data_IF_618286764689
#
_entry.id   IF_618286764689
#
_cell.length_a   1.000
_cell.length_b   1.000
_cell.length_c   1.000
_cell.angle_alpha   90.00
_cell.angle_beta   90.00
_cell.angle_gamma   90.00
#
_symmetry.space_group_name_H-M   'P 1'
#
loop_
_entity.id
_entity.type
_entity.pdbx_description
1 polymer ?
2 non-polymer ?
3 non-polymer ?
4 water ?
#
# COMPACT_ATOMS: atom_id res chain seq x y z
N UNK A 3 -11.64 14.37 15.21
CA UNK A 3 -11.52 13.32 16.19
C UNK A 3 -11.25 11.97 15.54
N UNK A 4 -10.14 11.34 15.92
CA UNK A 4 -9.68 10.12 15.26
C UNK A 4 -10.18 8.86 15.95
N UNK A 5 -10.57 7.87 15.13
CA UNK A 5 -10.83 6.52 15.63
C UNK A 5 -10.20 5.47 14.72
N UNK A 6 -9.67 4.40 15.31
CA UNK A 6 -9.16 3.29 14.52
C UNK A 6 -10.29 2.41 13.98
N UNK A 7 -11.50 2.62 14.46
CA UNK A 7 -12.65 1.83 14.03
C UNK A 7 -13.68 2.63 13.25
N UNK A 8 -13.27 3.80 12.77
CA UNK A 8 -14.07 4.58 11.82
C UNK A 8 -13.15 5.00 10.68
N UNK A 9 -13.72 5.45 9.58
CA UNK A 9 -12.93 6.04 8.50
C UNK A 9 -12.68 7.51 8.79
N UNK A 10 -11.43 7.93 8.71
CA UNK A 10 -11.05 9.30 9.07
C UNK A 10 -10.70 10.12 7.82
N UNK A 11 -11.12 11.37 7.80
CA UNK A 11 -10.81 12.23 6.66
C UNK A 11 -9.33 12.65 6.70
N UNK A 12 -8.88 13.35 5.67
CA UNK A 12 -7.47 13.62 5.55
C UNK A 12 -6.98 14.53 6.66
N UNK A 13 -7.74 15.57 6.97
CA UNK A 13 -7.35 16.47 8.06
C UNK A 13 -7.04 15.66 9.32
N UNK A 14 -7.89 14.68 9.61
CA UNK A 14 -7.74 13.85 10.80
C UNK A 14 -6.58 12.88 10.70
N UNK A 15 -6.40 12.28 9.52
CA UNK A 15 -5.28 11.38 9.32
C UNK A 15 -3.96 12.15 9.40
N UNK A 16 -3.95 13.33 8.79
CA UNK A 16 -2.76 14.19 8.84
C UNK A 16 -2.41 14.55 10.28
N UNK A 17 -3.42 14.91 11.08
CA UNK A 17 -3.15 15.25 12.47
C UNK A 17 -2.69 14.01 13.22
N UNK A 18 -3.24 12.86 12.86
CA UNK A 18 -2.87 11.61 13.50
C UNK A 18 -1.39 11.30 13.28
N UNK A 19 -0.89 11.54 12.06
CA UNK A 19 0.50 11.23 11.77
C UNK A 19 1.43 12.05 12.66
N UNK A 20 1.04 13.30 12.92
CA UNK A 20 1.83 14.17 13.80
C UNK A 20 1.65 13.73 15.25
N UNK A 21 0.43 13.37 15.61
CA UNK A 21 0.12 12.97 16.98
C UNK A 21 0.87 11.69 17.37
N UNK A 22 0.80 10.66 16.54
CA UNK A 22 1.42 9.39 16.86
C UNK A 22 2.94 9.54 16.91
N UNK A 23 3.48 10.46 16.13
CA UNK A 23 4.91 10.73 16.13
C UNK A 23 5.34 11.41 17.43
N UNK A 24 4.54 12.38 17.87
CA UNK A 24 4.85 13.13 19.09
C UNK A 24 4.71 12.29 20.36
N UNK A 25 3.86 11.27 20.30
CA UNK A 25 3.65 10.39 21.46
C UNK A 25 4.70 9.28 21.54
N UNK A 26 5.32 8.97 20.41
CA UNK A 26 6.28 7.88 20.34
C UNK A 26 7.55 8.35 19.66
N UNK A 27 8.10 9.49 20.13
CA UNK A 27 9.17 10.23 19.45
C UNK A 27 10.45 9.42 19.32
N UNK A 28 10.57 8.37 20.13
CA UNK A 28 11.76 7.54 20.08
C UNK A 28 11.49 6.19 19.39
N UNK A 29 10.29 6.05 18.82
CA UNK A 29 9.93 4.84 18.06
C UNK A 29 9.53 5.21 16.63
N UNK A 30 9.11 6.45 16.45
CA UNK A 30 8.53 6.91 15.19
C UNK A 30 9.06 8.28 14.76
N UNK A 31 9.49 8.37 13.50
CA UNK A 31 9.77 9.67 12.90
C UNK A 31 8.92 9.86 11.66
N UNK A 32 8.65 11.12 11.34
CA UNK A 32 7.80 11.48 10.20
C UNK A 32 8.53 12.35 9.19
N UNK A 33 8.33 12.07 7.90
CA UNK A 33 8.93 12.84 6.82
C UNK A 33 7.90 13.13 5.74
N UNK A 34 8.10 14.23 5.02
CA UNK A 34 7.35 14.47 3.81
C UNK A 34 8.23 14.15 2.61
N UNK A 35 7.82 13.17 1.81
CA UNK A 35 8.63 12.75 0.66
C UNK A 35 8.27 13.54 -0.59
N UNK A 36 7.28 14.42 -0.47
CA UNK A 36 6.87 15.23 -1.59
C UNK A 36 5.53 15.92 -1.36
N UNK A 37 4.97 16.47 -2.42
CA UNK A 37 3.65 17.10 -2.33
C UNK A 37 2.78 16.61 -3.47
N UNK A 38 1.47 16.64 -3.25
CA UNK A 38 0.53 16.20 -4.26
C UNK A 38 0.36 17.28 -5.31
N UNK A 39 -0.40 16.98 -6.36
CA UNK A 39 -0.71 17.95 -7.39
C UNK A 39 -1.30 19.22 -6.79
N UNK A 40 -2.14 19.04 -5.78
CA UNK A 40 -2.81 20.16 -5.14
C UNK A 40 -2.00 20.77 -4.00
N UNK A 41 -0.80 20.25 -3.77
CA UNK A 41 0.11 20.87 -2.82
C UNK A 41 0.11 20.30 -1.42
N UNK A 42 -0.63 19.21 -1.20
CA UNK A 42 -0.66 18.56 0.10
C UNK A 42 0.63 17.77 0.35
N UNK A 43 1.07 17.73 1.60
CA UNK A 43 2.28 16.99 1.98
C UNK A 43 2.03 15.48 2.00
N UNK A 44 2.88 14.74 1.31
CA UNK A 44 2.80 13.27 1.32
C UNK A 44 3.68 12.72 2.45
N UNK A 45 3.06 12.36 3.57
CA UNK A 45 3.81 11.95 4.75
C UNK A 45 4.21 10.48 4.73
N UNK A 46 5.38 10.19 5.27
CA UNK A 46 5.86 8.82 5.44
C UNK A 46 6.34 8.64 6.86
N UNK A 47 5.88 7.58 7.52
CA UNK A 47 6.31 7.28 8.89
C UNK A 47 7.40 6.20 8.88
N UNK A 48 8.43 6.40 9.69
CA UNK A 48 9.45 5.38 9.90
C UNK A 48 9.28 4.81 11.29
N UNK A 49 9.03 3.51 11.37
CA UNK A 49 8.69 2.87 12.64
C UNK A 49 9.68 1.76 12.98
N UNK A 50 10.32 1.88 14.14
CA UNK A 50 11.29 0.89 14.57
C UNK A 50 12.26 1.42 15.61
N UNK A 51 12.96 0.51 16.29
CA UNK A 51 13.99 0.89 17.23
C UNK A 51 15.14 1.57 16.48
N UNK A 52 15.44 2.82 16.84
CA UNK A 52 16.45 3.61 16.12
C UNK A 52 17.81 2.91 16.10
N UNK A 53 18.41 2.81 14.92
CA UNK A 53 19.69 2.14 14.78
C UNK A 53 20.26 2.30 13.38
N UNK A 54 21.59 2.28 13.25
CA UNK A 54 22.25 2.53 11.97
C UNK A 54 21.99 1.44 10.94
N UNK A 55 21.79 1.86 9.69
CA UNK A 55 21.68 0.95 8.55
C UNK A 55 20.91 -0.32 8.87
N UNK A 56 19.63 -0.18 9.21
CA UNK A 56 18.76 -1.34 9.38
C UNK A 56 18.05 -1.65 8.06
N UNK A 57 17.77 -2.93 7.81
CA UNK A 57 16.87 -3.24 6.69
C UNK A 57 15.48 -2.68 6.98
N UNK A 58 14.64 -2.64 5.96
CA UNK A 58 13.30 -2.06 6.11
C UNK A 58 12.28 -2.82 5.26
N UNK A 59 11.03 -2.77 5.71
CA UNK A 59 9.91 -3.17 4.89
C UNK A 59 9.13 -1.91 4.55
N UNK A 60 8.75 -1.76 3.28
CA UNK A 60 7.99 -0.58 2.86
C UNK A 60 6.54 -0.96 2.59
N UNK A 61 5.62 -0.24 3.21
CA UNK A 61 4.19 -0.47 2.99
C UNK A 61 3.46 0.85 2.70
N UNK A 62 2.63 0.86 1.67
CA UNK A 62 1.81 2.02 1.42
C UNK A 62 0.33 1.66 1.37
N UNK A 63 -0.50 2.63 1.70
CA UNK A 63 -1.94 2.49 1.56
C UNK A 63 -2.47 3.66 0.76
N UNK A 64 -3.72 3.55 0.31
CA UNK A 64 -4.39 4.69 -0.29
C UNK A 64 -3.92 5.10 -1.69
N UNK A 65 -3.38 4.17 -2.48
CA UNK A 65 -3.17 4.46 -3.91
C UNK A 65 -4.48 4.94 -4.54
N UNK A 66 -5.56 4.24 -4.22
CA UNK A 66 -6.84 4.49 -4.87
C UNK A 66 -7.84 5.09 -3.89
N UNK A 67 -8.40 6.23 -4.26
CA UNK A 67 -9.05 7.12 -3.30
C UNK A 67 -10.22 6.45 -2.59
N UNK A 68 -10.98 5.65 -3.33
CA UNK A 68 -12.21 5.09 -2.78
C UNK A 68 -12.01 3.86 -1.93
N UNK A 69 -10.80 3.36 -1.88
CA UNK A 69 -10.54 2.10 -1.17
C UNK A 69 -10.22 2.35 0.31
N UNK A 70 -11.22 2.87 1.01
CA UNK A 70 -11.02 3.45 2.35
C UNK A 70 -10.49 2.48 3.41
N UNK A 71 -10.75 1.17 3.24
CA UNK A 71 -10.24 0.22 4.22
C UNK A 71 -8.72 0.10 4.15
N UNK A 72 -8.14 0.45 2.99
CA UNK A 72 -6.69 0.49 2.84
C UNK A 72 -6.09 1.53 3.78
N UNK A 73 -6.59 2.76 3.70
CA UNK A 73 -6.09 3.84 4.55
C UNK A 73 -6.24 3.44 6.01
N UNK A 74 -7.37 2.84 6.36
CA UNK A 74 -7.65 2.43 7.73
C UNK A 74 -6.66 1.39 8.21
N UNK A 75 -6.24 0.50 7.32
CA UNK A 75 -5.25 -0.49 7.70
C UNK A 75 -3.87 0.05 8.04
N UNK A 76 -3.34 1.00 7.27
CA UNK A 76 -2.03 1.54 7.61
C UNK A 76 -2.06 2.16 9.00
N UNK A 77 -3.18 2.80 9.35
CA UNK A 77 -3.31 3.37 10.69
C UNK A 77 -3.36 2.28 11.75
N UNK A 78 -4.15 1.24 11.48
CA UNK A 78 -4.26 0.11 12.39
C UNK A 78 -2.90 -0.52 12.62
N UNK A 79 -2.16 -0.71 11.54
CA UNK A 79 -0.86 -1.34 11.63
C UNK A 79 0.09 -0.57 12.54
N UNK A 80 0.15 0.74 12.34
CA UNK A 80 1.04 1.57 13.16
C UNK A 80 0.67 1.49 14.65
N UNK A 81 -0.63 1.51 14.96
CA UNK A 81 -1.00 1.41 16.37
C UNK A 81 -0.59 0.07 16.96
N UNK A 82 -0.75 -1.00 16.19
CA UNK A 82 -0.39 -2.33 16.67
C UNK A 82 1.10 -2.39 16.94
N UNK A 83 1.89 -1.86 16.01
CA UNK A 83 3.32 -1.81 16.19
C UNK A 83 3.65 -1.14 17.53
N UNK A 84 3.05 0.03 17.78
CA UNK A 84 3.41 0.79 18.97
C UNK A 84 2.93 0.12 20.25
N UNK A 85 1.73 -0.48 20.20
CA UNK A 85 1.13 -1.06 21.39
C UNK A 85 1.86 -2.31 21.84
N UNK A 86 2.38 -3.06 20.87
CA UNK A 86 3.01 -4.35 21.18
C UNK A 86 4.53 -4.28 21.20
N UNK A 87 5.12 -3.21 20.70
CA UNK A 87 6.57 -3.10 20.76
C UNK A 87 7.03 -2.90 22.20
N UNK A 88 7.96 -3.74 22.63
CA UNK A 88 8.47 -3.64 23.98
C UNK A 88 7.99 -4.76 24.89
N UNK A 89 7.01 -5.55 24.41
CA UNK A 89 6.54 -6.69 25.19
C UNK A 89 5.75 -7.75 24.43
N UNK A 90 5.85 -7.75 23.10
CA UNK A 90 5.46 -8.92 22.33
C UNK A 90 6.69 -9.39 21.55
N UNK A 91 7.11 -10.63 21.77
CA UNK A 91 8.40 -11.10 21.29
C UNK A 91 8.57 -10.86 19.79
N UNK A 92 7.57 -11.26 19.01
CA UNK A 92 7.69 -11.15 17.56
C UNK A 92 7.81 -9.71 17.10
N UNK A 93 6.84 -8.87 17.45
CA UNK A 93 6.86 -7.48 17.02
C UNK A 93 8.07 -6.74 17.62
N UNK A 94 8.43 -7.09 18.84
CA UNK A 94 9.61 -6.50 19.47
C UNK A 94 10.87 -6.87 18.70
N UNK A 95 10.98 -8.13 18.30
CA UNK A 95 12.10 -8.55 17.47
C UNK A 95 12.02 -7.87 16.10
N UNK A 96 10.83 -7.81 15.53
CA UNK A 96 10.62 -7.17 14.25
C UNK A 96 11.21 -5.76 14.23
N UNK A 97 10.79 -4.94 15.18
CA UNK A 97 11.17 -3.53 15.18
C UNK A 97 12.57 -3.33 15.76
N UNK A 98 13.10 -4.39 16.36
CA UNK A 98 14.49 -4.38 16.81
C UNK A 98 15.44 -4.58 15.63
N UNK A 99 15.07 -5.49 14.72
CA UNK A 99 15.96 -5.89 13.65
C UNK A 99 15.75 -5.10 12.36
N UNK A 100 14.58 -4.50 12.21
CA UNK A 100 14.29 -3.74 11.00
C UNK A 100 13.38 -2.54 11.23
N UNK A 101 13.25 -1.70 10.21
CA UNK A 101 12.35 -0.56 10.26
C UNK A 101 11.17 -0.82 9.33
N UNK A 102 10.04 -0.20 9.63
CA UNK A 102 8.92 -0.15 8.71
C UNK A 102 8.75 1.27 8.19
N UNK A 103 8.69 1.40 6.88
CA UNK A 103 8.31 2.67 6.25
C UNK A 103 6.84 2.58 5.91
N UNK A 104 6.01 3.31 6.64
CA UNK A 104 4.57 3.31 6.40
C UNK A 104 4.12 4.61 5.73
N UNK A 105 3.55 4.48 4.53
CA UNK A 105 3.02 5.64 3.83
C UNK A 105 1.50 5.55 3.89
N UNK A 106 0.88 6.25 4.85
CA UNK A 106 -0.54 6.01 5.17
C UNK A 106 -1.52 6.35 4.05
N UNK A 107 -1.27 7.43 3.32
CA UNK A 107 -2.10 7.77 2.17
C UNK A 107 -1.23 8.36 1.05
N UNK A 108 -1.14 7.67 -0.08
CA UNK A 108 -0.38 8.22 -1.20
C UNK A 108 -1.21 9.26 -1.93
N UNK A 109 -2.41 8.87 -2.34
CA UNK A 109 -3.23 9.70 -3.21
C UNK A 109 -4.15 10.58 -2.39
N UNK A 110 -3.54 11.61 -1.78
CA UNK A 110 -4.24 12.47 -0.84
C UNK A 110 -5.31 13.33 -1.51
N UNK A 111 -5.01 13.85 -2.69
CA UNK A 111 -5.98 14.70 -3.40
C UNK A 111 -7.26 13.93 -3.70
N UNK A 112 -7.10 12.69 -4.18
CA UNK A 112 -8.27 11.88 -4.48
C UNK A 112 -9.03 11.51 -3.22
N UNK A 113 -8.31 11.21 -2.14
CA UNK A 113 -8.99 10.87 -0.90
C UNK A 113 -9.87 12.01 -0.43
N UNK A 114 -9.35 13.24 -0.48
CA UNK A 114 -10.16 14.39 -0.10
C UNK A 114 -11.38 14.51 -1.00
N UNK A 115 -11.18 14.23 -2.28
CA UNK A 115 -12.26 14.31 -3.25
C UNK A 115 -13.37 13.29 -2.94
N UNK A 116 -12.99 12.11 -2.43
CA UNK A 116 -14.02 11.11 -2.10
C UNK A 116 -14.81 11.46 -0.84
N UNK A 117 -14.23 12.33 -0.01
CA UNK A 117 -14.89 12.81 1.18
C UNK A 117 -15.76 14.03 0.91
N UNK A 118 -15.48 14.74 -0.18
CA UNK A 118 -16.16 16.00 -0.43
C UNK A 118 -17.12 16.03 -1.60
N UNK A 119 -16.82 15.29 -2.67
CA UNK A 119 -17.64 15.35 -3.88
C UNK A 119 -18.14 14.03 -4.44
N UNK A 120 -17.27 13.02 -4.48
CA UNK A 120 -17.60 11.75 -5.13
C UNK A 120 -16.89 10.60 -4.44
N UNK A 121 -17.65 9.87 -3.62
CA UNK A 121 -17.15 8.73 -2.85
C UNK A 121 -16.49 7.66 -3.72
N UNK A 122 -16.79 7.66 -5.01
CA UNK A 122 -16.35 6.58 -5.89
C UNK A 122 -15.17 6.98 -6.77
N UNK A 123 -14.58 8.14 -6.50
CA UNK A 123 -13.38 8.53 -7.23
C UNK A 123 -12.21 7.59 -6.93
N UNK A 124 -11.37 7.36 -7.95
CA UNK A 124 -10.25 6.42 -7.90
C UNK A 124 -8.92 7.12 -8.11
N UNK A 125 -8.85 7.98 -9.13
CA UNK A 125 -7.59 8.48 -9.65
C UNK A 125 -6.99 9.65 -8.86
N UNK A 126 -5.87 10.19 -9.33
CA UNK A 126 -5.37 11.44 -8.77
C UNK A 126 -6.30 12.58 -9.20
N UNK A 127 -5.93 13.81 -8.92
CA UNK A 127 -6.76 14.95 -9.29
C UNK A 127 -6.04 15.98 -10.16
N UNK A 128 -5.05 15.53 -10.92
CA UNK A 128 -4.29 16.42 -11.79
C UNK A 128 -4.99 16.65 -13.13
N UNK A 129 -4.72 17.79 -13.76
CA UNK A 129 -5.39 18.16 -15.01
C UNK A 129 -4.76 17.47 -16.22
N UNK A 130 -5.56 17.34 -17.28
CA UNK A 130 -5.09 16.73 -18.53
C UNK A 130 -5.34 17.67 -19.71
N UNK A 131 -4.55 17.49 -20.76
CA UNK A 131 -4.67 18.33 -21.95
C UNK A 131 -5.50 17.65 -23.03
N UNK A 132 -6.23 18.45 -23.81
CA UNK A 132 -7.03 17.91 -24.88
C UNK A 132 -8.38 17.40 -24.40
N UNK A 133 -8.62 17.49 -23.09
CA UNK A 133 -9.85 16.99 -22.50
C UNK A 133 -10.10 17.67 -21.16
N UNK A 134 -11.35 17.68 -20.71
CA UNK A 134 -11.69 18.26 -19.41
C UNK A 134 -11.57 17.23 -18.29
N UNK A 135 -11.30 15.99 -18.66
CA UNK A 135 -11.25 14.92 -17.68
C UNK A 135 -10.03 15.02 -16.77
N UNK A 136 -10.23 14.61 -15.52
CA UNK A 136 -9.23 14.78 -14.48
C UNK A 136 -8.61 13.44 -14.07
N UNK A 137 -7.31 13.44 -13.81
CA UNK A 137 -6.71 12.35 -13.06
C UNK A 137 -6.05 11.22 -13.84
N UNK A 138 -5.06 10.60 -13.20
CA UNK A 138 -4.32 9.47 -13.74
C UNK A 138 -4.39 8.34 -12.69
N UNK A 139 -4.44 7.10 -13.16
CA UNK A 139 -4.44 5.95 -12.26
C UNK A 139 -3.01 5.73 -11.77
N UNK A 140 -2.76 6.00 -10.48
CA UNK A 140 -1.39 5.90 -9.95
C UNK A 140 -0.79 4.50 -10.11
N UNK A 141 -1.63 3.47 -10.08
CA UNK A 141 -1.14 2.12 -10.24
C UNK A 141 -1.10 1.71 -11.71
N UNK A 142 -1.11 2.71 -12.59
CA UNK A 142 -0.81 2.53 -14.01
C UNK A 142 0.33 3.47 -14.41
N UNK A 143 0.90 4.16 -13.43
CA UNK A 143 1.78 5.30 -13.72
C UNK A 143 3.26 5.01 -13.44
N UNK A 144 3.59 3.77 -13.12
CA UNK A 144 4.97 3.41 -12.81
C UNK A 144 5.70 2.80 -14.01
N UNK A 145 7.02 2.90 -14.00
CA UNK A 145 7.85 2.47 -15.12
C UNK A 145 8.01 0.96 -15.19
N UNK A 146 6.89 0.25 -15.28
CA UNK A 146 6.90 -1.21 -15.38
C UNK A 146 6.03 -1.66 -16.55
N UNK A 147 6.64 -1.77 -17.72
CA UNK A 147 5.87 -2.08 -18.91
C UNK A 147 4.79 -1.04 -19.10
N UNK A 148 5.14 0.22 -18.89
CA UNK A 148 4.17 1.30 -18.79
C UNK A 148 3.22 1.38 -20.00
N UNK A 149 1.94 1.47 -19.70
CA UNK A 149 0.89 1.62 -20.71
C UNK A 149 0.95 0.62 -21.85
N UNK A 150 1.50 -0.56 -21.60
CA UNK A 150 1.62 -1.58 -22.64
C UNK A 150 0.43 -2.52 -22.67
N UNK A 151 -0.21 -2.71 -21.52
CA UNK A 151 -1.39 -3.56 -21.45
C UNK A 151 -2.14 -3.36 -20.13
N UNK A 152 -3.47 -3.42 -20.20
CA UNK A 152 -4.27 -3.31 -18.99
C UNK A 152 -4.43 -1.87 -18.52
N UNK A 153 -4.02 -0.93 -19.36
CA UNK A 153 -4.20 0.48 -19.06
C UNK A 153 -4.90 1.19 -20.22
N UNK A 154 -5.50 2.34 -19.94
CA UNK A 154 -6.13 3.14 -20.98
C UNK A 154 -5.30 4.37 -21.33
N UNK A 155 -5.26 4.70 -22.62
CA UNK A 155 -4.61 5.92 -23.07
C UNK A 155 -5.60 7.08 -23.03
N UNK A 156 -6.85 6.77 -22.69
CA UNK A 156 -7.91 7.77 -22.61
C UNK A 156 -7.95 8.39 -21.21
N UNK A 157 -7.67 9.69 -21.12
CA UNK A 157 -7.61 10.40 -19.83
C UNK A 157 -8.94 10.45 -19.08
N UNK A 158 -10.03 10.12 -19.76
CA UNK A 158 -11.34 10.08 -19.14
C UNK A 158 -11.61 8.72 -18.49
N UNK A 159 -10.73 7.75 -18.73
CA UNK A 159 -10.91 6.41 -18.19
C UNK A 159 -10.28 6.25 -16.81
N UNK A 160 -10.76 5.26 -16.06
CA UNK A 160 -10.33 5.05 -14.68
C UNK A 160 -8.93 4.45 -14.58
N UNK A 161 -8.47 3.85 -15.68
CA UNK A 161 -7.15 3.24 -15.72
C UNK A 161 -6.17 4.02 -16.58
N UNK A 162 -6.45 5.31 -16.78
CA UNK A 162 -5.58 6.14 -17.60
C UNK A 162 -4.15 6.08 -17.09
N UNK A 163 -3.21 5.80 -18.00
CA UNK A 163 -1.85 5.52 -17.59
C UNK A 163 -1.01 6.78 -17.38
N UNK A 164 -1.56 7.92 -17.81
CA UNK A 164 -0.88 9.18 -17.59
C UNK A 164 -0.13 9.67 -18.82
N UNK A 165 0.40 10.89 -18.75
CA UNK A 165 1.13 11.48 -19.86
C UNK A 165 2.40 10.69 -20.16
N UNK A 166 2.98 10.13 -19.10
CA UNK A 166 4.23 9.39 -19.20
C UNK A 166 4.47 8.70 -17.86
N UNK A 167 5.34 7.70 -17.85
CA UNK A 167 5.67 7.03 -16.60
C UNK A 167 6.09 8.07 -15.56
N UNK A 168 5.54 7.94 -14.36
CA UNK A 168 5.85 8.83 -13.25
C UNK A 168 5.48 10.28 -13.54
N UNK A 169 4.54 10.47 -14.47
CA UNK A 169 4.00 11.80 -14.75
C UNK A 169 3.41 12.44 -13.49
N UNK A 170 2.87 11.61 -12.61
CA UNK A 170 2.23 12.10 -11.40
C UNK A 170 3.23 12.41 -10.30
N UNK A 171 3.04 13.55 -9.65
CA UNK A 171 3.93 13.98 -8.58
C UNK A 171 3.93 12.98 -7.43
N UNK A 172 2.79 12.30 -7.23
CA UNK A 172 2.68 11.35 -6.14
C UNK A 172 3.50 10.08 -6.41
N UNK A 173 3.43 9.60 -7.66
CA UNK A 173 4.16 8.41 -8.05
C UNK A 173 5.66 8.71 -8.16
N UNK A 174 5.99 9.90 -8.63
CA UNK A 174 7.38 10.35 -8.69
C UNK A 174 7.96 10.38 -7.29
N UNK A 175 7.24 11.02 -6.36
CA UNK A 175 7.70 11.12 -4.98
C UNK A 175 7.94 9.73 -4.39
N UNK A 176 7.01 8.81 -4.59
CA UNK A 176 7.17 7.47 -4.06
C UNK A 176 8.35 6.75 -4.72
N UNK A 177 8.44 6.87 -6.04
CA UNK A 177 9.49 6.21 -6.79
C UNK A 177 10.85 6.76 -6.40
N UNK A 178 10.94 8.07 -6.20
CA UNK A 178 12.19 8.73 -5.82
C UNK A 178 12.67 8.29 -4.44
N UNK A 179 11.75 8.13 -3.50
CA UNK A 179 12.13 7.73 -2.15
C UNK A 179 12.72 6.33 -2.15
N UNK A 180 12.06 5.43 -2.87
CA UNK A 180 12.46 4.04 -2.91
C UNK A 180 13.81 3.85 -3.61
N UNK A 181 14.01 4.60 -4.69
CA UNK A 181 15.28 4.56 -5.40
C UNK A 181 16.42 4.88 -4.46
N UNK A 182 16.24 5.92 -3.66
CA UNK A 182 17.28 6.38 -2.74
C UNK A 182 17.55 5.36 -1.64
N UNK A 183 16.57 4.53 -1.34
CA UNK A 183 16.69 3.58 -0.24
C UNK A 183 16.64 2.12 -0.69
N UNK A 184 16.95 1.87 -1.95
CA UNK A 184 16.94 0.51 -2.47
C UNK A 184 17.87 -0.41 -1.71
N UNK A 185 18.85 0.19 -1.03
CA UNK A 185 19.84 -0.59 -0.28
C UNK A 185 19.23 -1.29 0.92
N UNK A 186 18.31 -0.59 1.59
CA UNK A 186 17.77 -1.06 2.86
C UNK A 186 16.42 -1.75 2.71
N UNK A 187 15.65 -1.37 1.69
CA UNK A 187 14.30 -1.89 1.51
C UNK A 187 14.30 -3.33 0.99
N UNK A 188 13.81 -4.24 1.82
CA UNK A 188 13.88 -5.67 1.54
C UNK A 188 12.55 -6.26 1.08
N UNK A 189 11.46 -5.57 1.39
CA UNK A 189 10.13 -6.02 0.96
C UNK A 189 9.27 -4.82 0.64
N UNK A 190 8.34 -4.98 -0.28
CA UNK A 190 7.41 -3.92 -0.66
C UNK A 190 5.98 -4.45 -0.60
N UNK A 191 5.15 -3.76 0.18
CA UNK A 191 3.76 -4.16 0.37
C UNK A 191 2.86 -2.97 0.04
N UNK A 192 1.91 -3.18 -0.84
CA UNK A 192 0.99 -2.11 -1.20
C UNK A 192 -0.46 -2.57 -0.97
N UNK A 193 -1.21 -1.78 -0.20
CA UNK A 193 -2.52 -2.21 0.29
C UNK A 193 -3.66 -1.58 -0.51
N UNK A 194 -4.50 -2.44 -1.07
CA UNK A 194 -5.69 -2.04 -1.83
C UNK A 194 -6.94 -2.74 -1.26
N UNK A 195 -8.11 -2.40 -1.80
CA UNK A 195 -9.31 -3.24 -1.65
C UNK A 195 -10.10 -3.10 -2.94
N UNK A 196 -11.04 -3.99 -3.21
CA UNK A 196 -11.36 -5.16 -2.41
C UNK A 196 -11.18 -6.38 -3.33
N UNK A 197 -11.39 -7.56 -2.76
CA UNK A 197 -11.59 -8.84 -3.49
C UNK A 197 -10.82 -9.98 -2.82
N UNK A 198 -10.10 -9.66 -1.74
CA UNK A 198 -9.47 -10.68 -0.91
C UNK A 198 -8.46 -11.54 -1.67
N UNK A 199 -7.37 -10.89 -2.07
CA UNK A 199 -6.30 -11.55 -2.78
C UNK A 199 -4.94 -11.08 -2.27
N UNK A 200 -3.94 -11.93 -2.43
CA UNK A 200 -2.55 -11.48 -2.39
C UNK A 200 -1.95 -11.69 -3.78
N UNK A 201 -1.47 -10.60 -4.39
CA UNK A 201 -0.89 -10.66 -5.71
C UNK A 201 0.62 -10.44 -5.64
N UNK A 202 1.35 -11.10 -6.54
CA UNK A 202 2.75 -10.78 -6.77
C UNK A 202 2.98 -10.71 -8.27
N UNK A 203 4.15 -10.20 -8.70
CA UNK A 203 4.42 -10.02 -10.13
C UNK A 203 4.28 -11.32 -10.93
N UNK A 204 4.00 -11.21 -12.21
CA UNK A 204 3.86 -9.93 -12.90
C UNK A 204 2.42 -9.61 -13.30
N UNK A 205 2.13 -8.32 -13.46
CA UNK A 205 0.85 -7.88 -13.96
C UNK A 205 0.94 -7.30 -15.37
N UNK A 206 2.11 -6.76 -15.72
CA UNK A 206 2.28 -6.18 -17.05
C UNK A 206 2.68 -7.20 -18.10
N UNK A 207 2.75 -8.47 -17.69
CA UNK A 207 2.99 -9.56 -18.63
C UNK A 207 2.73 -10.91 -17.94
N UNK A 208 2.26 -11.88 -18.72
CA UNK A 208 1.94 -13.20 -18.17
C UNK A 208 3.22 -13.96 -17.82
N UNK A 209 4.36 -13.32 -18.05
CA UNK A 209 5.65 -13.84 -17.64
C UNK A 209 5.70 -13.99 -16.12
N UNK A 210 6.24 -15.12 -15.66
CA UNK A 210 6.32 -15.39 -14.23
C UNK A 210 7.67 -14.94 -13.66
N UNK A 211 7.68 -14.52 -12.38
CA UNK A 211 8.88 -14.05 -11.69
C UNK A 211 9.88 -15.17 -11.41
N UNK A 212 11.16 -14.82 -11.39
CA UNK A 212 12.24 -15.79 -11.16
C UNK A 212 11.94 -16.69 -9.96
N UNK A 213 11.68 -16.08 -8.82
CA UNK A 213 11.37 -16.81 -7.61
C UNK A 213 9.87 -17.01 -7.46
N UNK A 214 9.19 -17.20 -8.60
CA UNK A 214 7.76 -17.46 -8.60
C UNK A 214 7.43 -18.54 -7.58
N UNK A 215 8.34 -19.50 -7.43
CA UNK A 215 8.14 -20.58 -6.48
C UNK A 215 8.09 -20.05 -5.05
N UNK A 216 9.08 -19.26 -4.68
CA UNK A 216 9.19 -18.74 -3.33
C UNK A 216 7.98 -17.85 -2.98
N UNK A 217 7.59 -17.01 -3.92
CA UNK A 217 6.51 -16.04 -3.68
C UNK A 217 5.15 -16.72 -3.58
N UNK A 218 4.90 -17.69 -4.47
CA UNK A 218 3.62 -18.38 -4.46
C UNK A 218 3.45 -19.15 -3.16
N UNK A 219 4.56 -19.68 -2.64
CA UNK A 219 4.54 -20.45 -1.42
C UNK A 219 4.28 -19.56 -0.22
N UNK A 220 4.91 -18.38 -0.22
CA UNK A 220 4.74 -17.42 0.87
C UNK A 220 3.30 -16.91 0.90
N UNK A 221 2.76 -16.59 -0.27
CA UNK A 221 1.39 -16.07 -0.35
C UNK A 221 0.37 -17.12 0.13
N UNK A 222 0.59 -18.37 -0.27
CA UNK A 222 -0.27 -19.46 0.13
C UNK A 222 -0.28 -19.59 1.65
N UNK A 223 0.90 -19.48 2.24
CA UNK A 223 1.05 -19.59 3.69
C UNK A 223 0.39 -18.40 4.37
N UNK A 224 0.51 -17.23 3.75
CA UNK A 224 -0.03 -16.00 4.31
C UNK A 224 -1.55 -16.03 4.36
N UNK A 225 -2.18 -16.50 3.28
CA UNK A 225 -3.63 -16.55 3.22
C UNK A 225 -4.20 -17.59 4.17
N UNK A 226 -3.44 -18.66 4.41
CA UNK A 226 -3.89 -19.68 5.36
C UNK A 226 -3.83 -19.11 6.77
N UNK A 227 -2.80 -18.30 7.04
CA UNK A 227 -2.64 -17.66 8.33
C UNK A 227 -3.76 -16.66 8.58
N UNK A 228 -4.13 -15.91 7.54
CA UNK A 228 -5.15 -14.89 7.66
C UNK A 228 -6.53 -15.50 7.95
N UNK A 229 -6.81 -16.64 7.31
CA UNK A 229 -8.12 -17.27 7.42
C UNK A 229 -8.36 -17.91 8.78
N UNK A 230 -7.30 -18.06 9.57
CA UNK A 230 -7.41 -18.73 10.85
C UNK A 230 -8.34 -17.97 11.80
N UNK A 231 -8.39 -16.65 11.66
CA UNK A 231 -9.09 -15.82 12.62
C UNK A 231 -10.60 -15.87 12.41
N UNK A 232 -11.04 -15.57 11.18
CA UNK A 232 -12.46 -15.43 10.90
C UNK A 232 -12.93 -16.30 9.74
N UNK A 233 -12.01 -17.07 9.16
CA UNK A 233 -12.37 -17.93 8.05
C UNK A 233 -12.37 -17.23 6.70
N UNK A 234 -11.86 -16.00 6.66
CA UNK A 234 -11.92 -15.23 5.44
C UNK A 234 -11.04 -15.85 4.37
N UNK A 235 -11.63 -16.04 3.18
CA UNK A 235 -10.97 -16.76 2.11
C UNK A 235 -10.32 -15.82 1.12
N UNK A 236 -8.99 -15.91 0.99
CA UNK A 236 -8.25 -15.15 -0.01
C UNK A 236 -7.81 -16.05 -1.16
N UNK A 237 -7.73 -15.49 -2.36
CA UNK A 237 -7.05 -16.16 -3.47
C UNK A 237 -5.70 -15.47 -3.70
N UNK A 238 -4.85 -16.04 -4.55
CA UNK A 238 -3.50 -15.52 -4.68
C UNK A 238 -2.80 -16.00 -5.96
N UNK A 239 -1.74 -15.28 -6.34
CA UNK A 239 -1.00 -15.63 -7.54
C UNK A 239 -0.45 -14.42 -8.27
N UNK A 240 0.18 -14.62 -9.44
CA UNK A 240 0.68 -13.51 -10.26
C UNK A 240 -0.47 -12.62 -10.71
N UNK A 241 -0.23 -11.31 -10.73
CA UNK A 241 -1.32 -10.37 -10.94
C UNK A 241 -2.14 -10.60 -12.20
N UNK A 242 -1.46 -10.79 -13.33
CA UNK A 242 -2.14 -10.79 -14.62
C UNK A 242 -3.20 -11.87 -14.73
N UNK A 243 -2.95 -13.03 -14.14
CA UNK A 243 -3.86 -14.16 -14.25
C UNK A 243 -4.78 -14.34 -13.04
N UNK A 244 -4.39 -13.76 -11.91
CA UNK A 244 -5.18 -13.91 -10.68
C UNK A 244 -6.29 -12.87 -10.63
N UNK A 245 -6.06 -11.72 -11.25
CA UNK A 245 -7.07 -10.69 -11.32
C UNK A 245 -7.26 -10.22 -12.77
N UNK A 246 -6.34 -9.39 -13.27
CA UNK A 246 -6.30 -9.05 -14.69
C UNK A 246 -5.01 -8.31 -15.03
N UNK A 247 -4.64 -8.25 -16.32
CA UNK A 247 -3.44 -7.52 -16.69
C UNK A 247 -3.54 -6.03 -16.38
N UNK A 248 -2.48 -5.48 -15.81
CA UNK A 248 -2.45 -4.06 -15.46
C UNK A 248 -1.02 -3.56 -15.43
N UNK A 249 -0.56 -2.99 -16.54
CA UNK A 249 0.79 -2.50 -16.64
C UNK A 249 0.99 -1.24 -15.82
N UNK A 250 2.22 -1.00 -15.39
CA UNK A 250 2.54 0.23 -14.69
C UNK A 250 2.28 0.20 -13.20
N UNK A 251 2.21 -1.00 -12.63
CA UNK A 251 1.93 -1.15 -11.22
C UNK A 251 3.16 -0.98 -10.34
N UNK A 252 2.95 -0.50 -9.13
CA UNK A 252 4.08 -0.21 -8.23
C UNK A 252 4.74 -1.47 -7.71
N UNK A 253 3.98 -2.56 -7.62
CA UNK A 253 4.54 -3.82 -7.12
C UNK A 253 5.48 -4.45 -8.15
N UNK A 254 5.07 -4.47 -9.42
CA UNK A 254 5.94 -4.94 -10.50
C UNK A 254 7.19 -4.07 -10.60
N UNK A 255 7.01 -2.76 -10.49
CA UNK A 255 8.15 -1.83 -10.58
C UNK A 255 9.10 -2.04 -9.41
N UNK A 256 8.55 -2.27 -8.22
CA UNK A 256 9.37 -2.49 -7.05
C UNK A 256 10.21 -3.76 -7.24
N UNK A 257 9.59 -4.79 -7.81
CA UNK A 257 10.25 -6.08 -7.97
C UNK A 257 11.36 -6.03 -9.01
N UNK A 258 11.16 -5.22 -10.04
CA UNK A 258 12.17 -5.08 -11.10
C UNK A 258 13.34 -4.23 -10.66
N UNK A 259 13.21 -3.55 -9.52
CA UNK A 259 14.29 -2.74 -8.98
C UNK A 259 15.23 -3.55 -8.11
N UNK A 260 14.81 -4.75 -7.75
CA UNK A 260 15.64 -5.59 -6.89
C UNK A 260 15.01 -5.90 -5.55
N UNK A 261 13.72 -5.62 -5.41
CA UNK A 261 12.99 -5.96 -4.20
C UNK A 261 12.21 -7.25 -4.46
N UNK A 262 12.81 -8.37 -4.09
CA UNK A 262 12.31 -9.68 -4.50
C UNK A 262 11.08 -10.14 -3.75
N UNK A 263 10.71 -9.41 -2.69
CA UNK A 263 9.46 -9.68 -2.00
C UNK A 263 8.52 -8.49 -2.19
N UNK A 264 7.66 -8.59 -3.19
CA UNK A 264 6.78 -7.49 -3.56
C UNK A 264 5.37 -8.02 -3.69
N UNK A 265 4.45 -7.51 -2.86
CA UNK A 265 3.08 -8.01 -2.81
C UNK A 265 2.05 -6.89 -2.87
N UNK A 266 0.95 -7.16 -3.56
CA UNK A 266 -0.24 -6.32 -3.48
C UNK A 266 -1.33 -7.06 -2.69
N UNK A 267 -1.86 -6.41 -1.66
CA UNK A 267 -2.98 -6.96 -0.91
C UNK A 267 -4.30 -6.34 -1.36
N UNK A 268 -5.31 -7.18 -1.55
CA UNK A 268 -6.67 -6.71 -1.79
C UNK A 268 -7.52 -7.17 -0.62
N UNK A 269 -8.01 -6.22 0.19
CA UNK A 269 -8.65 -6.58 1.46
C UNK A 269 -10.14 -6.88 1.23
N UNK A 270 -10.90 -7.00 2.32
CA UNK A 270 -12.34 -7.29 2.24
C UNK A 270 -13.08 -6.21 1.45
N UNK A 271 -14.22 -6.57 0.85
CA UNK A 271 -14.74 -7.93 0.87
C UNK A 271 -14.65 -8.51 -0.55
N UNK A 272 -15.66 -9.28 -0.96
CA UNK A 272 -15.63 -9.84 -2.30
C UNK A 272 -16.73 -9.24 -3.19
N UNK A 273 -17.29 -8.13 -2.75
CA UNK A 273 -18.22 -7.40 -3.59
C UNK A 273 -19.59 -7.13 -3.01
N UNK A 274 -19.91 -7.74 -1.87
CA UNK A 274 -21.21 -7.49 -1.27
C UNK A 274 -21.35 -6.00 -0.94
N UNK A 275 -20.33 -5.44 -0.29
CA UNK A 275 -20.31 -4.01 -0.01
C UNK A 275 -19.26 -3.29 -0.85
N UNK A 276 -18.24 -4.04 -1.27
CA UNK A 276 -17.22 -3.47 -2.15
C UNK A 276 -16.39 -2.39 -1.48
N UNK A 277 -16.27 -1.23 -2.14
CA UNK A 277 -15.48 -0.14 -1.58
C UNK A 277 -16.11 0.48 -0.34
N UNK A 278 -17.43 0.35 -0.23
CA UNK A 278 -18.16 0.94 0.89
C UNK A 278 -18.28 -0.10 2.00
N UNK A 279 -17.15 -0.59 2.50
CA UNK A 279 -17.15 -1.62 3.53
C UNK A 279 -17.63 -1.00 4.84
N UNK A 280 -18.58 -1.66 5.51
CA UNK A 280 -19.10 -1.14 6.77
C UNK A 280 -18.01 -0.91 7.80
N UNK A 281 -18.12 0.19 8.54
CA UNK A 281 -17.15 0.50 9.58
C UNK A 281 -17.10 -0.60 10.64
N UNK A 282 -18.21 -1.31 10.81
CA UNK A 282 -18.28 -2.40 11.77
C UNK A 282 -17.32 -3.54 11.43
N UNK A 283 -16.82 -3.54 10.19
CA UNK A 283 -15.89 -4.57 9.73
C UNK A 283 -14.43 -4.12 9.73
N UNK A 284 -14.17 -2.89 10.12
CA UNK A 284 -12.78 -2.39 10.07
C UNK A 284 -11.88 -3.23 10.97
N UNK A 285 -12.30 -3.44 12.21
CA UNK A 285 -11.47 -4.15 13.17
C UNK A 285 -11.15 -5.55 12.71
N UNK A 286 -12.19 -6.33 12.36
CA UNK A 286 -11.99 -7.71 11.94
C UNK A 286 -11.06 -7.78 10.74
N UNK A 287 -11.30 -6.92 9.75
CA UNK A 287 -10.50 -6.90 8.54
C UNK A 287 -9.03 -6.61 8.89
N UNK A 288 -8.82 -5.63 9.76
CA UNK A 288 -7.46 -5.23 10.08
C UNK A 288 -6.74 -6.30 10.89
N UNK A 289 -7.47 -6.91 11.83
CA UNK A 289 -6.88 -7.94 12.67
C UNK A 289 -6.37 -9.13 11.88
N UNK A 290 -7.15 -9.57 10.89
CA UNK A 290 -6.77 -10.75 10.12
C UNK A 290 -5.66 -10.41 9.13
N UNK A 291 -5.69 -9.20 8.59
CA UNK A 291 -4.67 -8.74 7.67
C UNK A 291 -3.30 -8.64 8.37
N UNK A 292 -3.32 -8.18 9.62
CA UNK A 292 -2.11 -8.17 10.44
C UNK A 292 -1.44 -9.55 10.47
N UNK A 293 -2.23 -10.61 10.58
CA UNK A 293 -1.66 -11.95 10.66
C UNK A 293 -0.85 -12.29 9.40
N UNK A 294 -1.32 -11.84 8.24
CA UNK A 294 -0.64 -12.10 6.98
C UNK A 294 0.60 -11.24 6.86
N UNK A 295 0.48 -9.97 7.25
CA UNK A 295 1.61 -9.06 7.19
C UNK A 295 2.73 -9.52 8.11
N UNK A 296 2.37 -9.93 9.32
CA UNK A 296 3.36 -10.38 10.29
C UNK A 296 4.00 -11.68 9.82
N UNK A 297 3.23 -12.52 9.14
CA UNK A 297 3.79 -13.77 8.63
C UNK A 297 4.85 -13.48 7.58
N UNK A 298 4.60 -12.46 6.75
CA UNK A 298 5.54 -12.08 5.70
C UNK A 298 6.77 -11.41 6.29
N UNK A 299 6.57 -10.60 7.31
CA UNK A 299 7.67 -9.92 7.99
C UNK A 299 8.60 -10.95 8.64
N UNK A 300 8.02 -11.92 9.33
CA UNK A 300 8.80 -12.97 9.98
C UNK A 300 9.66 -13.70 8.97
N UNK A 301 9.10 -13.97 7.79
CA UNK A 301 9.82 -14.71 6.76
C UNK A 301 10.96 -13.89 6.17
N UNK A 302 10.66 -12.66 5.77
CA UNK A 302 11.67 -11.78 5.18
C UNK A 302 12.82 -11.59 6.16
N UNK A 303 12.49 -11.42 7.44
CA UNK A 303 13.49 -11.29 8.48
C UNK A 303 14.39 -12.53 8.49
N UNK A 304 13.76 -13.69 8.37
CA UNK A 304 14.50 -14.94 8.47
C UNK A 304 15.40 -15.22 7.28
N UNK A 305 14.97 -14.78 6.10
CA UNK A 305 15.72 -15.01 4.88
C UNK A 305 16.44 -13.74 4.44
N UNK A 306 16.64 -12.83 5.39
CA UNK A 306 17.25 -11.54 5.09
C UNK A 306 18.75 -11.70 4.87
#
# INVERSE_FOLDING_TARGET
TTGHSYEKYNNWETIEAWTKQVTSENPDLISRTAIGTTFLGNNIYLLKVGKPGPNKPAIFMDCGFHAREWISHAFCQWFVREAVLTYGYESHMTEFLNKLDFYVLPVLNIDGYIYTWTKNRMWRKTRSTNAGTTCIGTDPNRNFDAGWCTTGASTDPCDETYCGSAAESEKETKALADFIRNNLSSIKAYLTIHSYSQMILYPYSYDYKLPENNAELNNLAKAAVKELATLYGTKYTYGPGATTIYPAAGGSDDWAYDQGIKYSFTFELRDKGRYGFILPESQIQATCEETMLAIKYVTNYVLGHL
#
